data_IF_271513667371
#
_entry.id   IF_271513667371
#
_cell.length_a   1.000
_cell.length_b   1.000
_cell.length_c   1.000
_cell.angle_alpha   90.00
_cell.angle_beta   90.00
_cell.angle_gamma   90.00
#
_symmetry.space_group_name_H-M   'P 1'
#
loop_
_entity.id
_entity.type
_entity.pdbx_description
1 polymer ?
#
# COMPACT_ATOMS: atom_id res chain seq x y z
N UNK A 1 80.03 -1.08 7.17
CA UNK A 1 78.59 -2.14 8.11
C UNK A 1 77.66 -0.77 8.93
N UNK A 2 77.80 0.26 8.19
CA UNK A 2 76.54 1.22 9.04
C UNK A 2 75.24 1.71 8.60
N UNK A 3 75.33 1.58 7.18
CA UNK A 3 74.18 2.14 6.27
C UNK A 3 73.12 0.82 6.38
N UNK A 4 72.95 -0.22 6.78
CA UNK A 4 72.31 -1.34 6.67
C UNK A 4 71.72 -1.42 8.34
N UNK A 5 72.23 -0.98 8.98
CA UNK A 5 71.67 -1.06 10.49
C UNK A 5 70.95 0.07 10.56
N UNK A 6 71.03 1.50 9.92
CA UNK A 6 69.86 2.45 10.03
C UNK A 6 69.20 2.26 9.66
N UNK A 7 68.72 1.20 8.08
CA UNK A 7 67.45 1.24 7.62
C UNK A 7 66.72 0.20 8.34
N UNK A 8 66.97 -0.25 9.17
CA UNK A 8 66.52 -1.51 9.82
C UNK A 8 65.86 -0.92 11.07
N UNK A 9 66.73 0.02 11.65
CA UNK A 9 65.78 0.54 12.86
C UNK A 9 64.48 1.81 12.08
N UNK A 10 65.13 2.46 11.09
CA UNK A 10 64.03 3.31 10.34
C UNK A 10 62.78 2.66 10.44
N UNK A 11 63.07 1.13 9.89
CA UNK A 11 61.68 0.14 9.82
C UNK A 11 61.04 0.29 11.07
N UNK A 12 61.62 -0.34 12.18
CA UNK A 12 60.80 -0.63 12.95
C UNK A 12 60.87 0.48 13.46
N UNK A 13 61.19 1.60 13.45
CA UNK A 13 60.44 2.85 14.26
C UNK A 13 58.68 3.13 13.72
N UNK A 14 58.94 2.83 12.46
CA UNK A 14 57.69 2.94 11.90
C UNK A 14 56.25 2.26 11.86
N UNK A 15 56.60 0.69 12.55
CA UNK A 15 55.73 -0.31 12.60
C UNK A 15 54.65 0.17 14.19
N UNK A 16 56.04 0.53 15.21
CA UNK A 16 55.24 0.80 16.19
C UNK A 16 54.44 2.20 16.56
N UNK A 17 53.87 2.73 15.42
CA UNK A 17 53.42 4.21 15.87
C UNK A 17 51.62 3.93 15.25
N UNK A 18 51.66 2.45 14.95
CA UNK A 18 50.01 1.71 14.38
C UNK A 18 49.06 1.84 15.93
N UNK A 19 49.75 1.88 16.90
CA UNK A 19 48.55 1.38 18.34
C UNK A 19 48.11 2.70 18.87
N UNK A 20 47.71 3.88 18.48
CA UNK A 20 46.99 4.39 19.24
C UNK A 20 45.61 4.71 19.30
N UNK A 21 45.38 3.97 20.13
CA UNK A 21 43.89 4.11 20.86
C UNK A 21 42.28 4.62 20.13
N UNK A 22 41.59 3.68 20.62
CA UNK A 22 40.51 3.24 20.23
C UNK A 22 39.54 4.25 21.38
N UNK A 23 39.06 5.61 21.23
CA UNK A 23 38.03 6.12 21.78
C UNK A 23 37.21 5.72 21.46
N UNK A 24 36.08 5.68 22.75
CA UNK A 24 35.14 5.06 22.49
C UNK A 24 33.81 5.95 22.32
N UNK A 25 33.08 5.64 21.23
CA UNK A 25 31.68 6.78 20.77
C UNK A 25 31.28 6.93 21.87
N UNK A 26 30.27 8.14 22.51
CA UNK A 26 29.24 7.99 23.29
C UNK A 26 28.21 7.40 22.32
N UNK A 27 27.42 6.03 22.69
CA UNK A 27 26.15 6.09 21.80
C UNK A 27 25.07 7.01 22.51
N UNK A 28 24.45 7.39 21.88
CA UNK A 28 22.90 7.91 22.03
C UNK A 28 21.93 7.56 22.59
N UNK A 29 21.53 8.17 24.05
CA UNK A 29 20.42 8.02 24.11
C UNK A 29 18.96 7.64 23.81
N UNK A 30 18.44 6.63 23.39
CA UNK A 30 17.30 6.35 22.81
C UNK A 30 15.93 6.77 23.79
N UNK A 31 15.42 7.82 23.11
CA UNK A 31 14.29 8.43 24.03
C UNK A 31 12.98 7.31 23.85
N UNK A 32 12.13 7.82 24.93
CA UNK A 32 10.88 6.71 25.06
C UNK A 32 9.82 6.95 23.83
N UNK A 33 9.38 6.10 23.19
CA UNK A 33 8.12 6.53 22.67
C UNK A 33 6.77 7.29 23.17
N UNK A 34 6.34 8.28 22.55
CA UNK A 34 5.35 8.93 23.33
C UNK A 34 4.37 8.22 23.15
N UNK A 35 3.07 7.54 23.71
CA UNK A 35 2.18 7.36 22.88
C UNK A 35 1.27 8.30 22.63
N UNK A 36 0.91 8.10 21.35
CA UNK A 36 -0.34 8.86 20.47
C UNK A 36 -1.77 8.61 21.17
N UNK A 37 -2.03 9.81 21.65
CA UNK A 37 -3.64 9.53 21.91
C UNK A 37 -4.58 8.67 21.08
N UNK A 38 -5.45 8.07 21.36
CA UNK A 38 -6.32 7.42 20.64
C UNK A 38 -7.48 8.32 20.13
N UNK A 39 -7.82 8.89 18.54
CA UNK A 39 -8.85 9.31 17.91
C UNK A 39 -9.46 8.52 18.49
N UNK A 40 -10.67 9.43 18.74
CA UNK A 40 -12.01 8.13 19.00
C UNK A 40 -12.47 7.41 17.54
N UNK A 41 -12.99 6.79 17.65
CA UNK A 41 -14.01 5.77 16.30
C UNK A 41 -15.02 6.75 15.77
N UNK A 42 -14.89 6.48 14.75
CA UNK A 42 -16.48 7.63 14.32
C UNK A 42 -17.68 7.02 14.38
N UNK A 43 -18.53 7.40 14.78
CA UNK A 43 -19.90 6.33 14.73
C UNK A 43 -20.72 6.41 13.09
N UNK A 44 -20.93 5.54 13.19
CA UNK A 44 -22.10 4.48 11.83
C UNK A 44 -22.55 5.46 11.76
N UNK A 45 -23.02 6.35 10.32
CA UNK A 45 -24.13 7.00 9.92
C UNK A 45 -24.74 6.18 9.38
N UNK A 46 -26.61 5.58 9.94
CA UNK A 46 -27.11 4.85 8.72
C UNK A 46 -27.93 5.87 7.76
N UNK A 47 -27.67 4.57 6.24
CA UNK A 47 -27.58 5.04 5.33
C UNK A 47 -29.40 4.97 4.78
N UNK A 48 -29.52 5.79 4.30
CA UNK A 48 -31.70 5.60 4.03
C UNK A 48 -31.59 4.25 3.48
N UNK A 49 -32.03 3.63 3.83
CA UNK A 49 -32.80 2.08 2.71
C UNK A 49 -34.03 2.55 2.06
N UNK A 50 -33.98 3.10 0.67
CA UNK A 50 -34.84 2.78 -0.26
C UNK A 50 -35.13 1.62 -0.92
N UNK A 51 -35.96 1.02 -0.74
CA UNK A 51 -36.28 -0.82 -1.52
C UNK A 51 -37.23 0.31 -2.78
N UNK A 52 -36.46 -0.10 -3.72
CA UNK A 52 -36.80 -0.13 -5.04
C UNK A 52 -38.22 -0.59 -4.96
N UNK A 53 -39.34 -0.23 -5.81
CA UNK A 53 -40.43 -0.75 -6.06
C UNK A 53 -40.54 -1.43 -7.67
N UNK A 54 -40.26 -3.30 -7.43
CA UNK A 54 -40.31 -4.20 -8.24
C UNK A 54 -42.10 -3.85 -8.81
N UNK A 55 -41.80 -3.69 -10.15
CA UNK A 55 -42.85 -3.42 -11.39
C UNK A 55 -43.59 -5.04 -11.13
N UNK A 56 -44.36 -5.29 -11.66
CA UNK A 56 -44.75 -6.41 -12.32
C UNK A 56 -44.28 -6.65 -13.63
N UNK A 57 -44.11 -7.82 -13.65
CA UNK A 57 -42.72 -8.36 -15.07
C UNK A 57 -44.32 -8.76 -15.85
N UNK A 58 -45.28 -8.71 -15.49
CA UNK A 58 -46.37 -9.15 -16.54
C UNK A 58 -46.60 -8.24 -17.57
N UNK A 59 -45.79 -7.07 -17.82
CA UNK A 59 -46.48 -6.13 -18.93
C UNK A 59 -45.09 -5.59 -19.33
N UNK A 60 -43.70 -6.04 -19.57
CA UNK A 60 -42.47 -5.17 -19.79
C UNK A 60 -42.67 -5.69 -21.40
N UNK A 61 -42.50 -4.55 -22.04
CA UNK A 61 -42.68 -4.29 -23.23
C UNK A 61 -41.62 -5.25 -24.12
N UNK A 62 -41.22 -5.96 -24.64
CA UNK A 62 -40.50 -6.82 -25.46
C UNK A 62 -39.83 -5.79 -26.96
N UNK A 63 -38.50 -6.48 -27.14
CA UNK A 63 -37.98 -5.52 -28.48
C UNK A 63 -36.84 -6.13 -28.73
N UNK A 64 -36.49 -5.74 -29.54
CA UNK A 64 -34.68 -6.60 -29.99
C UNK A 64 -34.43 -5.31 -30.62
N UNK A 65 -32.97 -5.30 -30.09
CA UNK A 65 -31.67 -4.12 -30.40
C UNK A 65 -31.25 -3.95 -31.87
N UNK A 66 -30.87 -3.20 -32.37
CA UNK A 66 -30.01 -3.28 -33.55
C UNK A 66 -29.39 -4.64 -33.62
N UNK A 67 -28.60 -4.80 -32.76
CA UNK A 67 -27.68 -5.50 -32.40
C UNK A 67 -28.50 -6.88 -32.93
N UNK A 68 -29.39 -7.11 -32.64
CA UNK A 68 -30.23 -8.65 -32.22
C UNK A 68 -30.22 -8.79 -30.81
N UNK A 69 -29.95 -8.12 -30.10
CA UNK A 69 -30.18 -9.02 -28.71
C UNK A 69 -31.60 -8.59 -28.38
N UNK A 70 -32.05 -8.81 -27.27
CA UNK A 70 -33.90 -9.52 -26.51
C UNK A 70 -32.98 -8.16 -25.63
N UNK A 71 -34.55 -7.07 -25.48
CA UNK A 71 -34.23 -6.20 -24.43
C UNK A 71 -35.91 -6.20 -23.70
N UNK A 72 -35.78 -6.33 -22.35
CA UNK A 72 -37.35 -6.04 -21.84
C UNK A 72 -37.25 -5.00 -20.84
N UNK A 73 -38.39 -4.11 -21.35
CA UNK A 73 -38.79 -2.97 -19.96
C UNK A 73 -38.78 -1.77 -20.96
N UNK A 74 -38.94 -0.36 -20.41
CA UNK A 74 -38.86 0.84 -20.97
C UNK A 74 -36.91 1.44 -21.54
N UNK A 75 -37.21 2.02 -22.92
CA UNK A 75 -36.59 2.03 -24.19
C UNK A 75 -35.94 3.65 -22.79
N UNK A 76 -36.18 4.37 -21.98
CA UNK A 76 -36.06 5.41 -21.09
C UNK A 76 -36.16 5.26 -19.78
N UNK A 77 -35.86 3.93 -19.60
CA UNK A 77 -35.49 3.36 -17.78
C UNK A 77 -34.26 4.25 -17.74
N UNK A 78 -34.24 5.15 -16.17
CA UNK A 78 -32.61 5.06 -15.88
C UNK A 78 -31.54 4.29 -15.37
N UNK A 79 -31.85 2.86 -15.22
CA UNK A 79 -31.13 2.29 -15.09
C UNK A 79 -31.76 0.94 -16.44
N UNK A 80 -30.32 0.50 -16.77
CA UNK A 80 -30.24 -0.99 -18.35
C UNK A 80 -29.58 -2.01 -17.55
N UNK A 81 -30.32 -3.10 -16.96
CA UNK A 81 -29.45 -4.65 -16.73
C UNK A 81 -29.03 -5.15 -17.98
N UNK A 82 -27.84 -5.39 -18.08
CA UNK A 82 -27.53 -6.66 -19.27
C UNK A 82 -27.22 -8.12 -18.64
N UNK A 83 -27.73 -9.20 -19.15
CA UNK A 83 -27.83 -10.17 -18.12
C UNK A 83 -26.91 -10.90 -19.49
N UNK A 84 -25.74 -12.07 -18.89
CA UNK A 84 -24.92 -12.68 -19.37
C UNK A 84 -24.87 -13.93 -19.71
N UNK A 85 -25.63 -15.25 -19.80
CA UNK A 85 -26.10 -16.31 -19.58
C UNK A 85 -25.47 -17.55 -20.53
N UNK A 86 -24.92 -18.31 -20.41
CA UNK A 86 -24.68 -19.53 -21.17
C UNK A 86 -24.98 -21.01 -20.51
N UNK A 87 -25.90 -21.27 -21.66
CA UNK A 87 -27.10 -22.50 -21.00
C UNK A 87 -26.59 -23.63 -21.67
N UNK A 88 -25.23 -23.40 -22.10
CA UNK A 88 -24.54 -24.72 -22.26
C UNK A 88 -24.35 -25.65 -21.05
#
# INVERSE_FOLDING_TARGET
MPRTFFIFVASLAMFLTACASATPTPIPATSAPTRAASAGVPTPVALPTSTPAVAALDNLAQSVTSEGHYALGRVDAPVTLIDYSDFM
#
